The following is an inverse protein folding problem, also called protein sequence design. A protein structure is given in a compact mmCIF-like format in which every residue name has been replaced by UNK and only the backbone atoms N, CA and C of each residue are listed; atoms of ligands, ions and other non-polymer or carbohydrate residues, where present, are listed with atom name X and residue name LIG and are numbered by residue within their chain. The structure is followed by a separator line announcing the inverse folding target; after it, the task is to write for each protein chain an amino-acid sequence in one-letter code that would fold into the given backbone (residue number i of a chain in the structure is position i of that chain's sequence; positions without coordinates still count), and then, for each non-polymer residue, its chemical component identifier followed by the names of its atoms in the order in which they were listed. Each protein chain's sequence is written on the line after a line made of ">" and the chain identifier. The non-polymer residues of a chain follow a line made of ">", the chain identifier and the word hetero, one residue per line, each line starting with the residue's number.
data_IF_168034490126
#
_entry.id   IF_168034490126
#
_cell.length_a   1.000
_cell.length_b   1.000
_cell.length_c   1.000
_cell.angle_alpha   90.00
_cell.angle_beta   90.00
_cell.angle_gamma   90.00
#
_symmetry.space_group_name_H-M   'P 1'
#
loop_
_entity.id
_entity.type
_entity.pdbx_description
1 polymer ?
#
# COMPACT_ATOMS: atom_id res chain seq x y z
N UNK A 1 -31.74 34.01 -10.94
CA UNK A 1 -31.59 33.10 -9.23
C UNK A 1 -31.30 31.83 -10.12
N UNK A 2 -29.72 31.95 -11.08
CA UNK A 2 -29.07 30.67 -11.19
C UNK A 2 -27.78 30.95 -11.27
N UNK A 3 -27.49 30.36 -9.39
CA UNK A 3 -26.13 30.38 -9.04
C UNK A 3 -25.67 29.47 -8.22
N UNK A 4 -26.98 28.43 -7.93
CA UNK A 4 -26.45 27.52 -7.22
C UNK A 4 -25.80 26.29 -7.55
N UNK A 5 -25.73 26.20 -9.08
CA UNK A 5 -25.58 24.59 -9.44
C UNK A 5 -23.73 24.43 -10.02
N UNK A 6 -23.57 25.61 -9.78
CA UNK A 6 -21.83 25.91 -10.15
C UNK A 6 -21.16 24.90 -9.49
N UNK A 7 -21.10 25.69 -8.05
CA UNK A 7 -20.54 25.54 -7.01
C UNK A 7 -20.39 23.63 -6.62
N UNK A 8 -21.91 23.26 -6.66
CA UNK A 8 -21.69 22.13 -6.76
C UNK A 8 -20.73 20.90 -7.87
N UNK A 9 -20.64 21.04 -8.94
CA UNK A 9 -19.48 20.61 -9.59
C UNK A 9 -18.11 20.68 -9.55
N UNK A 10 -17.33 22.11 -8.97
CA UNK A 10 -16.56 22.28 -8.40
C UNK A 10 -15.46 21.97 -7.42
N UNK A 11 -16.95 21.37 -6.55
CA UNK A 11 -16.70 20.53 -5.48
C UNK A 11 -16.60 18.79 -5.32
N UNK A 12 -17.28 18.56 -6.36
CA UNK A 12 -17.34 17.27 -6.78
C UNK A 12 -15.88 16.86 -8.09
N UNK A 13 -15.59 17.52 -8.62
CA UNK A 13 -14.29 17.58 -9.09
C UNK A 13 -13.10 17.93 -8.45
N UNK A 14 -13.08 18.75 -7.33
CA UNK A 14 -11.92 18.59 -6.50
C UNK A 14 -12.21 17.34 -5.34
N UNK A 15 -13.17 17.26 -4.88
CA UNK A 15 -12.98 15.58 -4.50
C UNK A 15 -12.70 14.44 -5.18
N UNK A 16 -12.68 14.55 -6.74
CA UNK A 16 -12.31 13.65 -7.31
C UNK A 16 -10.53 13.69 -7.60
N UNK A 17 -9.86 14.97 -7.84
CA UNK A 17 -8.67 15.35 -7.88
C UNK A 17 -7.78 14.82 -6.86
N UNK A 18 -8.63 14.91 -5.47
CA UNK A 18 -7.52 13.57 -4.76
C UNK A 18 -7.63 11.92 -4.48
N UNK A 19 -8.18 11.43 -5.76
CA UNK A 19 -7.48 10.14 -6.27
C UNK A 19 -6.53 10.28 -7.18
N UNK A 20 -5.07 10.17 -6.16
CA UNK A 20 -4.16 10.29 -5.92
C UNK A 20 -3.78 9.07 -7.00
N UNK A 21 -4.01 8.53 -8.01
CA UNK A 21 -3.63 7.43 -8.96
C UNK A 21 -2.92 6.33 -7.87
N UNK A 22 -4.17 5.29 -7.65
CA UNK A 22 -4.02 4.34 -6.42
C UNK A 22 -2.99 2.64 -7.25
N UNK A 23 -3.57 3.27 -8.89
CA UNK A 23 -3.16 2.29 -9.74
C UNK A 23 -1.35 2.15 -10.04
N UNK A 24 -0.70 3.68 -9.35
CA UNK A 24 0.39 3.62 -9.01
C UNK A 24 1.21 2.46 -7.17
N UNK A 25 0.08 2.54 -6.85
CA UNK A 25 0.55 2.27 -5.14
C UNK A 25 0.52 1.05 -4.59
N UNK A 26 1.29 0.59 -3.99
CA UNK A 26 1.45 -0.13 -3.06
C UNK A 26 1.48 -0.36 -1.33
N UNK A 27 1.24 -1.40 -0.43
CA UNK A 27 1.00 -1.38 0.64
C UNK A 27 1.85 -2.43 0.81
N UNK A 28 2.84 -2.18 1.88
CA UNK A 28 3.93 -2.84 2.22
C UNK A 28 3.74 -3.08 3.89
N UNK A 29 3.63 -4.23 3.90
CA UNK A 29 3.08 -5.24 5.92
C UNK A 29 4.01 -5.73 6.46
N UNK A 30 4.26 -5.78 7.56
CA UNK A 30 5.03 -6.30 8.32
C UNK A 30 6.58 -6.17 7.77
N UNK A 31 6.78 -4.83 7.09
CA UNK A 31 8.20 -4.57 6.97
C UNK A 31 9.07 -3.93 8.95
N UNK A 32 9.57 -5.09 9.03
CA UNK A 32 10.89 -4.78 10.41
C UNK A 32 11.16 -3.00 10.42
N UNK A 33 10.99 -2.39 11.86
CA UNK A 33 10.88 -0.96 11.83
C UNK A 33 12.62 -0.83 12.72
N UNK A 34 13.22 0.17 12.48
CA UNK A 34 14.36 0.37 13.20
C UNK A 34 14.42 1.54 13.66
N UNK A 35 15.09 2.29 14.74
CA UNK A 35 15.11 3.40 14.98
C UNK A 35 16.07 4.25 13.87
N UNK A 36 15.33 5.96 13.71
CA UNK A 36 16.72 6.28 12.52
C UNK A 36 16.32 5.60 11.30
N UNK A 37 15.81 4.96 10.86
CA UNK A 37 15.61 3.95 9.17
C UNK A 37 15.14 5.14 8.25
N UNK A 38 15.72 5.04 7.29
CA UNK A 38 15.41 5.91 6.10
C UNK A 38 15.05 4.42 5.12
N UNK A 39 13.59 4.72 5.35
CA UNK A 39 12.56 4.02 4.51
C UNK A 39 12.57 3.53 3.00
N UNK A 40 13.19 4.59 2.55
CA UNK A 40 13.12 4.23 0.76
C UNK A 40 14.53 3.61 0.79
N UNK A 41 15.66 3.74 1.30
CA UNK A 41 16.68 2.41 1.36
C UNK A 41 16.18 0.99 1.67
N UNK A 42 15.30 1.16 2.92
CA UNK A 42 14.85 -0.08 3.15
C UNK A 42 14.20 -0.59 2.03
N UNK A 43 13.30 -0.02 1.18
CA UNK A 43 11.98 -0.83 0.56
C UNK A 43 12.88 -0.62 -0.96
N UNK A 44 14.32 -0.02 -1.53
CA UNK A 44 15.07 -0.56 -2.51
C UNK A 44 15.75 -1.73 -1.91
N UNK A 45 16.13 -1.93 -0.62
CA UNK A 45 16.90 -3.12 -0.12
C UNK A 45 15.76 -3.91 -0.23
N UNK A 46 14.47 -4.29 0.01
CA UNK A 46 13.78 -5.02 -0.20
C UNK A 46 13.29 -4.98 -1.70
N UNK A 47 13.45 -4.70 -2.90
CA UNK A 47 13.12 -4.67 -3.74
C UNK A 47 14.37 -5.31 -4.20
N UNK A 48 15.34 -5.05 -4.44
CA UNK A 48 16.75 -5.61 -5.01
C UNK A 48 17.09 -7.09 -3.97
N UNK A 49 17.30 -7.19 -3.04
CA UNK A 49 17.76 -8.22 -2.10
C UNK A 49 16.52 -9.62 -1.72
N UNK A 50 15.40 -8.71 -1.65
CA UNK A 50 13.61 -9.83 -1.42
C UNK A 50 13.54 -10.34 -2.76
N UNK A 51 13.51 -9.11 -3.79
CA UNK A 51 12.13 -9.85 -5.12
C UNK A 51 13.10 -9.53 -6.42
N UNK A 52 14.62 -9.29 -5.92
CA UNK A 52 15.82 -9.66 -7.02
C UNK A 52 15.63 -8.55 -7.97
N UNK A 53 15.10 -7.59 -7.62
CA UNK A 53 14.62 -6.65 -8.73
C UNK A 53 15.74 -5.33 -8.42
N UNK A 54 16.69 -5.07 -9.27
CA UNK A 54 17.63 -4.09 -9.34
C UNK A 54 16.99 -2.60 -9.19
N UNK A 55 15.97 -2.91 -10.33
CA UNK A 55 16.29 -1.56 -11.56
C UNK A 55 14.64 -0.98 -11.17
N UNK A 56 14.05 -0.90 -9.90
CA UNK A 56 12.83 -1.05 -9.84
C UNK A 56 12.45 0.97 -8.82
N UNK A 57 11.70 1.74 -9.71
CA UNK A 57 11.76 3.47 -9.50
C UNK A 57 10.64 3.89 -8.90
N UNK A 58 10.65 4.32 -7.69
CA UNK A 58 9.53 4.72 -7.08
C UNK A 58 9.75 6.29 -6.93
N UNK A 59 8.55 7.37 -6.78
CA UNK A 59 8.43 8.40 -6.76
C UNK A 59 8.23 9.01 -5.38
N UNK A 60 7.95 7.96 -3.97
CA UNK A 60 7.89 8.51 -3.08
C UNK A 60 7.35 7.09 -2.09
N UNK A 61 7.88 7.32 -0.72
CA UNK A 61 7.59 6.24 0.25
C UNK A 61 7.02 6.75 1.67
N UNK A 62 6.59 6.21 2.38
CA UNK A 62 5.93 6.70 3.12
C UNK A 62 5.15 5.57 4.56
N UNK A 63 5.66 5.94 5.70
CA UNK A 63 5.31 4.65 6.46
C UNK A 63 4.16 5.60 7.65
N UNK A 64 3.10 4.78 7.09
CA UNK A 64 1.76 4.82 8.22
C UNK A 64 1.97 4.02 9.55
N UNK A 65 1.70 4.80 10.97
CA UNK A 65 2.25 4.15 11.78
C UNK A 65 0.55 3.46 12.22
N UNK A 66 0.39 2.36 13.07
CA UNK A 66 -0.89 2.07 13.33
C UNK A 66 -1.51 2.64 14.19
N UNK A 67 -2.22 3.29 14.26
CA UNK A 67 -2.74 3.90 16.03
C UNK A 67 -3.09 3.32 16.94
N UNK A 68 -3.15 1.91 17.23
CA UNK A 68 -2.63 1.31 18.53
C UNK A 68 -1.68 1.84 19.49
N UNK A 69 -2.17 2.89 19.74
CA UNK A 69 -1.34 3.39 21.39
C UNK A 69 -1.49 2.49 22.56
N UNK A 70 -1.38 1.65 22.31
CA UNK A 70 -1.41 0.39 23.16
C UNK A 70 -0.97 -0.68 22.79
N UNK A 71 -0.41 -1.67 23.68
CA UNK A 71 0.27 -3.36 23.99
C UNK A 71 0.54 -3.92 22.77
N UNK A 72 1.06 -3.45 21.36
CA UNK A 72 1.91 -4.44 20.65
C UNK A 72 2.59 -3.53 19.38
N UNK A 73 3.96 -4.31 19.69
CA UNK A 73 5.05 -3.12 18.52
C UNK A 73 4.50 -3.61 17.23
N UNK A 74 3.78 -3.27 16.52
CA UNK A 74 3.16 -3.74 15.34
C UNK A 74 3.93 -2.64 14.47
N UNK A 75 4.85 -3.46 13.72
CA UNK A 75 5.61 -2.38 12.43
C UNK A 75 4.10 -2.02 11.44
N UNK A 76 4.83 -0.55 11.47
CA UNK A 76 3.41 0.39 10.67
C UNK A 76 3.64 -0.25 9.34
N UNK A 77 2.60 0.62 8.36
CA UNK A 77 2.34 0.19 7.16
C UNK A 77 2.94 0.56 6.02
N UNK A 78 4.01 0.68 5.16
CA UNK A 78 5.04 1.29 4.09
C UNK A 78 3.84 1.19 2.65
N UNK A 79 3.65 2.83 2.36
CA UNK A 79 2.87 3.08 1.22
C UNK A 79 4.09 3.01 -0.08
N UNK A 80 4.28 2.92 -0.80
CA UNK A 80 5.00 3.16 -2.06
C UNK A 80 4.60 3.59 -3.19
N UNK A 81 4.77 4.99 -3.56
CA UNK A 81 4.06 5.06 -5.34
C UNK A 81 4.95 5.16 -5.68
N UNK A 82 4.86 4.44 -7.06
CA UNK A 82 5.77 3.84 -8.24
C UNK A 82 5.80 4.89 -9.26
N UNK A 83 6.79 4.81 -9.84
CA UNK A 83 7.17 6.49 -11.03
C UNK A 83 6.24 5.78 -12.25
N UNK A 84 6.41 4.26 -13.04
CA UNK A 84 6.07 3.46 -13.96
C UNK A 84 4.89 2.35 -13.04
N UNK A 85 3.87 2.02 -14.35
CA UNK A 85 3.50 0.95 -14.18
C UNK A 85 3.70 -0.07 -14.43
N UNK A 86 4.80 -0.19 -14.69
CA UNK A 86 5.89 -1.34 -15.18
C UNK A 86 6.38 -1.68 -14.37
N UNK A 87 7.43 -0.93 -13.20
CA UNK A 87 7.45 -0.97 -11.77
C UNK A 87 6.43 -1.67 -10.90
N UNK A 88 5.63 -0.68 -10.98
CA UNK A 88 4.27 -2.09 -10.03
C UNK A 88 4.27 -3.35 -10.74
N UNK A 89 3.91 -3.61 -11.89
CA UNK A 89 3.60 -4.72 -12.11
C UNK A 89 4.93 -5.66 -11.84
N UNK A 90 6.16 -5.44 -12.20
CA UNK A 90 7.35 -6.42 -11.96
C UNK A 90 7.03 -6.81 -10.70
N UNK A 91 7.01 -5.80 -9.71
CA UNK A 91 7.05 -5.97 -7.97
C UNK A 91 5.75 -7.05 -7.51
N UNK A 92 4.62 -6.44 -8.16
CA UNK A 92 3.42 -7.41 -7.69
C UNK A 92 3.64 -9.04 -8.86
N UNK A 93 4.48 -9.26 -9.18
CA UNK A 93 4.51 -10.64 -9.98
C UNK A 93 5.48 -11.24 -9.22
N UNK A 94 6.25 -10.25 -8.37
CA UNK A 94 7.65 -11.47 -8.08
C UNK A 94 7.60 -10.92 -6.53
N UNK A 95 6.43 -10.29 -6.40
CA UNK A 95 6.00 -10.53 -4.57
C UNK A 95 6.05 -11.73 -4.23
N UNK A 96 5.71 -13.59 -4.58
CA UNK A 96 5.88 -14.36 -4.15
C UNK A 96 6.94 -14.49 -3.65
N UNK A 97 8.16 -14.03 -4.48
CA UNK A 97 9.56 -14.91 -4.26
C UNK A 97 9.84 -14.30 -2.87
N UNK A 98 9.01 -13.22 -2.06
CA UNK A 98 9.61 -12.65 -0.51
C UNK A 98 9.75 -13.92 0.14
N UNK A 99 8.47 -14.65 0.46
CA UNK A 99 8.94 -16.14 1.12
C UNK A 99 10.27 -17.25 1.44
N UNK A 100 10.69 -16.87 0.19
CA UNK A 100 12.32 -17.28 0.15
C UNK A 100 13.37 -16.83 0.62
N UNK A 101 13.25 -15.02 0.99
CA UNK A 101 14.32 -14.53 1.75
C UNK A 101 14.05 -14.96 3.05
N UNK A 102 15.02 -15.48 4.00
CA UNK A 102 14.81 -15.18 5.36
C UNK A 102 14.39 -13.85 5.96
N UNK A 103 14.79 -12.65 5.51
CA UNK A 103 14.91 -11.64 6.08
C UNK A 103 13.61 -11.10 6.03
N UNK A 104 13.04 -11.49 5.19
CA UNK A 104 11.49 -10.68 4.18
C UNK A 104 10.36 -11.76 3.97
N UNK A 105 10.71 -13.03 4.68
CA UNK A 105 9.92 -14.36 4.20
C UNK A 105 8.20 -13.82 5.06
N UNK A 106 8.11 -12.72 6.30
CA UNK A 106 7.26 -12.53 6.56
C UNK A 106 6.49 -10.83 6.10
N UNK A 107 6.90 -10.46 5.03
CA UNK A 107 6.63 -9.19 4.96
C UNK A 107 5.60 -9.27 3.48
N UNK A 108 4.41 -8.47 3.54
CA UNK A 108 3.55 -8.84 2.23
C UNK A 108 3.20 -7.22 1.70
N UNK A 109 3.06 -7.61 0.52
CA UNK A 109 3.40 -6.53 -0.61
C UNK A 109 1.99 -6.65 -1.41
N UNK A 110 0.91 -5.65 -0.95
CA UNK A 110 -0.35 -6.03 -1.50
C UNK A 110 -0.28 -4.53 -2.44
N UNK A 111 -1.62 -4.50 -3.35
CA UNK A 111 -2.10 -3.82 -4.32
C UNK A 111 -2.56 -2.34 -3.24
N UNK A 112 -2.27 -0.85 -2.90
CA UNK A 112 -3.30 -0.25 -2.54
C UNK A 112 -4.75 0.17 -2.76
N UNK A 113 -5.74 -0.24 -1.51
CA UNK A 113 -7.02 0.30 -2.22
C UNK A 113 -7.62 0.80 -1.34
N UNK A 114 -8.95 1.87 -2.27
CA UNK A 114 -9.75 2.38 -1.40
C UNK A 114 -10.43 1.74 0.10
N UNK A 115 -10.49 2.86 0.49
CA UNK A 115 -11.26 2.79 1.62
C UNK A 115 -12.34 2.02 1.74
N UNK A 116 -13.23 2.11 0.97
CA UNK A 116 -14.92 1.53 0.69
C UNK A 116 -14.35 -0.37 -0.25
N UNK A 117 -13.49 -0.21 -0.60
CA UNK A 117 -13.10 -1.54 -1.08
C UNK A 117 -12.63 -2.65 0.19
N UNK A 118 -12.03 -1.44 0.87
CA UNK A 118 -11.07 -2.82 1.94
C UNK A 118 -12.47 -3.27 3.01
N UNK A 119 -13.20 -2.46 3.21
CA UNK A 119 -14.22 -2.78 3.99
C UNK A 119 -15.03 -3.49 3.03
N UNK A 120 -15.42 -3.27 2.33
CA UNK A 120 -16.10 -4.61 1.27
C UNK A 120 -15.54 -6.13 1.45
N UNK A 121 -14.22 -5.81 0.89
CA UNK A 121 -13.23 -7.25 1.20
C UNK A 121 -13.41 -7.71 2.31
N UNK A 122 -13.28 -6.97 3.45
CA UNK A 122 -13.56 -7.73 4.14
C UNK A 122 -14.74 -8.02 5.26
N UNK A 123 -15.87 -7.71 4.87
CA UNK A 123 -17.19 -8.06 4.68
C UNK A 123 -17.35 -9.46 4.44
N UNK A 124 -17.13 -9.39 2.91
CA UNK A 124 -17.07 -10.64 2.43
C UNK A 124 -16.29 -11.69 2.97
N UNK A 125 -15.46 -11.26 2.93
CA UNK A 125 -14.06 -12.32 3.80
C UNK A 125 -15.53 -12.87 5.15
N UNK A 126 -15.75 -12.25 6.07
CA UNK A 126 -16.41 -12.76 7.40
C UNK A 126 -17.72 -13.43 6.67
N UNK A 127 -18.92 -12.97 5.82
CA UNK A 127 -19.91 -13.86 5.06
C UNK A 127 -19.33 -15.38 4.42
N UNK A 128 -18.53 -15.43 4.09
CA UNK A 128 -17.75 -16.64 3.53
C UNK A 128 -17.23 -17.41 4.30
N UNK A 129 -16.40 -16.86 5.52
CA UNK A 129 -16.36 -17.62 6.80
C UNK A 129 -17.18 -18.30 7.60
N UNK A 130 -18.66 -17.45 7.24
CA UNK A 130 -19.57 -17.48 8.05
C UNK A 130 -20.37 -18.81 7.50
N UNK A 131 -20.33 -19.27 6.02
CA UNK A 131 -21.11 -19.77 4.87
C UNK A 131 -20.11 -21.25 5.23
N UNK A 132 -18.95 -21.11 5.61
CA UNK A 132 -18.03 -22.46 5.71
C UNK A 132 -18.11 -23.55 7.41
N UNK A 133 -19.19 -22.99 7.64
CA UNK A 133 -19.21 -23.74 9.23
C UNK A 133 -21.01 -24.29 8.97
#
# INVERSE_FOLDING_TARGET
>A
MIETVSVRMDSLAEACKTEENIDLKVVIRNLPESQGENIENKVSALFREGLKLPNVHFSSVTRKQSADNGNGNKNGVVIVKFQTAEDKKMVMTNKKDLFKSRQYANVFINHDQLKNERLMANNFRTLLAALKR
#
